data_IF_013780344820
#
_entry.id   IF_013780344820
#
_cell.length_a   1.000
_cell.length_b   1.000
_cell.length_c   1.000
_cell.angle_alpha   90.00
_cell.angle_beta   90.00
_cell.angle_gamma   90.00
#
_symmetry.space_group_name_H-M   'P 1'
#
loop_
_entity.id
_entity.type
_entity.pdbx_description
1 polymer ?
#
# COMPACT_ATOMS: atom_id res chain seq x y z
N UNK A 1 19.77 -19.80 16.61
CA UNK A 1 20.93 -19.60 18.24
C UNK A 1 20.19 -18.44 18.59
N UNK A 2 19.74 -18.77 19.81
CA UNK A 2 19.25 -17.26 20.84
C UNK A 2 20.02 -15.97 20.60
N UNK A 3 19.63 -15.08 19.93
CA UNK A 3 20.62 -13.50 20.09
C UNK A 3 20.35 -13.50 21.48
N UNK A 4 21.21 -13.20 21.98
CA UNK A 4 21.79 -12.63 22.97
C UNK A 4 21.37 -10.83 22.97
N UNK A 5 20.55 -10.17 23.12
CA UNK A 5 20.42 -8.67 22.76
C UNK A 5 21.01 -7.95 23.56
N UNK A 6 21.41 -8.04 24.87
CA UNK A 6 22.19 -7.65 25.81
C UNK A 6 23.76 -7.05 25.22
N UNK A 7 24.15 -7.92 23.82
CA UNK A 7 25.50 -7.60 23.24
C UNK A 7 25.40 -6.08 22.06
N UNK A 8 24.00 -5.63 21.93
CA UNK A 8 23.50 -4.49 21.06
C UNK A 8 23.53 -3.11 22.37
N UNK A 9 23.18 -2.26 21.49
CA UNK A 9 22.82 -0.87 22.22
C UNK A 9 21.46 -1.12 21.56
N UNK A 10 20.33 -0.36 22.69
CA UNK A 10 19.29 -0.26 22.29
C UNK A 10 18.39 0.16 21.61
N UNK A 11 19.01 1.63 20.50
CA UNK A 11 18.87 2.10 19.50
C UNK A 11 19.38 1.41 18.66
N UNK A 12 20.10 0.15 18.21
CA UNK A 12 19.80 -0.55 17.36
C UNK A 12 18.36 -1.61 17.19
N UNK A 13 17.76 -0.65 16.41
CA UNK A 13 16.92 -1.10 15.42
C UNK A 13 16.96 -2.39 14.69
N UNK A 14 17.96 -2.59 14.09
CA UNK A 14 18.10 -3.84 13.15
C UNK A 14 18.53 -5.07 14.08
N UNK A 15 18.98 -4.99 14.87
CA UNK A 15 19.07 -6.20 15.76
C UNK A 15 18.23 -6.46 16.96
N UNK A 16 17.71 -5.54 17.58
CA UNK A 16 16.83 -5.72 18.54
C UNK A 16 16.07 -4.46 19.03
N UNK A 17 15.32 -3.94 18.06
CA UNK A 17 14.17 -2.95 17.89
C UNK A 17 13.16 -4.09 18.06
N UNK A 18 13.25 -5.36 17.83
CA UNK A 18 11.91 -5.94 17.81
C UNK A 18 11.59 -6.41 19.26
N UNK A 19 12.87 -6.08 20.20
CA UNK A 19 12.73 -5.77 21.61
C UNK A 19 12.03 -4.93 22.47
N UNK A 20 13.13 -3.81 22.18
CA UNK A 20 13.01 -2.50 22.67
C UNK A 20 11.85 -1.28 22.37
N UNK A 21 11.70 -0.93 21.40
CA UNK A 21 10.67 -0.62 20.72
C UNK A 21 9.04 -0.95 21.31
N UNK A 22 8.72 -2.21 21.24
CA UNK A 22 7.23 -2.57 21.90
C UNK A 22 7.45 -2.01 23.17
N UNK A 23 8.25 -2.49 23.89
CA UNK A 23 8.56 -2.42 25.67
C UNK A 23 8.47 -0.69 25.99
N UNK A 24 9.42 0.21 25.13
CA UNK A 24 9.41 1.73 25.61
C UNK A 24 8.21 1.97 24.83
N UNK A 25 7.54 1.56 24.03
CA UNK A 25 6.25 2.03 23.70
C UNK A 25 4.44 1.57 24.65
N UNK A 26 5.25 0.35 25.42
CA UNK A 26 4.32 0.01 26.57
C UNK A 26 3.01 -0.39 25.66
N UNK A 27 2.87 -0.99 24.51
CA UNK A 27 1.42 -1.58 24.16
C UNK A 27 2.14 -2.23 23.08
N UNK A 28 0.76 -3.29 22.95
CA UNK A 28 1.15 -3.75 21.05
C UNK A 28 1.26 -3.46 20.21
N UNK A 29 2.02 -3.54 19.56
CA UNK A 29 1.80 -2.64 17.80
C UNK A 29 2.63 -3.99 16.94
N UNK A 30 2.04 -3.30 15.93
CA UNK A 30 3.19 -3.95 14.49
C UNK A 30 4.07 -2.81 14.13
N UNK A 31 5.34 -3.35 14.29
CA UNK A 31 6.68 -2.70 13.49
C UNK A 31 6.65 -2.50 12.32
N UNK A 32 7.13 -1.02 11.79
CA UNK A 32 7.63 -1.21 10.47
C UNK A 32 8.11 -2.13 10.04
N UNK A 33 7.72 -2.28 8.56
CA UNK A 33 8.76 -3.58 7.51
C UNK A 33 10.77 -3.29 7.97
N UNK A 34 11.32 -4.37 8.47
CA UNK A 34 12.62 -4.35 8.79
C UNK A 34 13.70 -5.20 8.25
N UNK A 35 15.08 -4.92 7.98
CA UNK A 35 15.98 -5.71 7.36
C UNK A 35 16.25 -6.80 9.30
N UNK A 36 15.76 -7.78 10.01
CA UNK A 36 15.85 -8.41 10.75
C UNK A 36 17.77 -9.27 10.63
N UNK A 37 18.43 -8.75 11.17
CA UNK A 37 20.08 -8.80 10.65
C UNK A 37 20.34 -10.37 11.75
N UNK A 38 19.69 -10.47 12.52
CA UNK A 38 19.68 -11.73 12.83
C UNK A 38 19.77 -12.73 12.17
N UNK A 39 18.41 -12.75 11.26
CA UNK A 39 18.06 -14.01 10.19
C UNK A 39 18.11 -13.15 9.31
N UNK A 40 18.41 -12.56 8.49
CA UNK A 40 19.03 -11.58 7.58
C UNK A 40 17.42 -11.98 6.58
N UNK A 41 16.23 -11.83 7.29
CA UNK A 41 15.04 -11.62 6.63
C UNK A 41 14.79 -10.10 6.89
N UNK A 42 14.08 -9.76 5.64
CA UNK A 42 13.21 -8.43 5.65
C UNK A 42 11.63 -8.70 5.75
N UNK A 43 11.32 -8.17 7.30
CA UNK A 43 10.39 -8.85 8.05
C UNK A 43 9.27 -7.75 8.52
N UNK A 44 7.84 -8.02 8.73
CA UNK A 44 6.90 -7.23 9.48
C UNK A 44 6.85 -8.04 10.76
N UNK A 45 6.82 -7.39 11.94
CA UNK A 45 6.52 -8.33 13.18
C UNK A 45 5.48 -7.59 13.75
N UNK A 46 4.37 -8.24 14.77
CA UNK A 46 3.60 -7.98 15.67
C UNK A 46 3.94 -8.07 16.63
N UNK A 47 4.39 -7.36 17.32
CA UNK A 47 4.62 -7.58 19.13
C UNK A 47 3.75 -7.14 20.28
N UNK A 48 4.04 -7.65 21.13
CA UNK A 48 3.32 -7.62 22.39
C UNK A 48 4.26 -8.09 23.78
N UNK A 49 4.21 -6.81 24.36
CA UNK A 49 5.25 -6.66 25.39
C UNK A 49 4.64 -7.52 26.76
N UNK A 50 5.04 -8.08 27.58
CA UNK A 50 4.67 -8.70 28.70
C UNK A 50 5.21 -7.73 30.14
N UNK A 51 4.08 -7.28 30.85
CA UNK A 51 4.82 -6.87 32.36
C UNK A 51 3.84 -7.61 33.49
N UNK A 52 4.86 -7.73 34.41
CA UNK A 52 4.48 -8.14 35.84
C UNK A 52 4.81 -7.06 36.68
N UNK A 53 4.19 -6.63 37.67
CA UNK A 53 3.96 -5.14 38.43
C UNK A 53 4.47 -4.39 38.02
N UNK A 54 4.43 -4.12 36.44
CA UNK A 54 4.72 -2.59 35.96
C UNK A 54 6.18 -3.03 34.94
N UNK A 55 7.13 -4.06 35.31
CA UNK A 55 8.28 -4.20 34.79
C UNK A 55 8.16 -5.05 33.83
N UNK A 56 8.69 -4.74 32.42
CA UNK A 56 9.10 -5.60 31.54
C UNK A 56 9.54 -6.93 31.67
N UNK A 57 8.79 -8.01 31.40
CA UNK A 57 9.63 -9.62 31.74
C UNK A 57 9.63 -10.04 30.60
N UNK A 58 9.43 -9.65 29.88
CA UNK A 58 9.12 -9.85 27.98
C UNK A 58 8.93 -9.53 26.40
N UNK A 59 8.78 -10.14 25.83
CA UNK A 59 7.50 -9.84 24.44
C UNK A 59 7.16 -11.39 24.04
N UNK A 60 5.99 -10.56 23.67
CA UNK A 60 5.75 -12.07 22.32
C UNK A 60 5.58 -11.56 21.29
N UNK A 61 5.83 -12.11 20.00
CA UNK A 61 5.95 -11.65 18.90
C UNK A 61 5.48 -12.93 17.67
N UNK A 62 5.09 -12.11 17.00
CA UNK A 62 4.52 -12.80 15.56
C UNK A 62 5.77 -11.96 14.20
N UNK A 63 6.44 -13.05 13.70
CA UNK A 63 7.25 -12.59 12.23
C UNK A 63 6.78 -13.03 11.17
N UNK A 64 6.44 -11.88 10.30
CA UNK A 64 5.78 -12.36 8.96
C UNK A 64 6.92 -11.89 7.73
N UNK A 65 7.34 -12.55 6.52
CA UNK A 65 8.40 -12.22 6.29
C UNK A 65 7.63 -11.25 5.11
N UNK A 66 7.95 -10.68 5.00
CA UNK A 66 7.45 -9.12 4.26
C UNK A 66 7.28 -9.35 2.68
N UNK A 67 7.90 -10.23 2.03
CA UNK A 67 7.58 -11.38 0.30
C UNK A 67 6.57 -11.76 0.31
N UNK A 68 5.76 -12.07 1.64
CA UNK A 68 4.67 -12.85 1.46
C UNK A 68 3.25 -11.84 1.08
N UNK A 69 3.72 -10.57 1.71
CA UNK A 69 2.33 -9.63 1.79
C UNK A 69 2.66 -8.93 0.36
N UNK A 70 3.67 -8.61 -0.28
CA UNK A 70 4.22 -7.79 -1.12
C UNK A 70 3.74 -8.76 -2.27
N UNK A 71 3.97 -10.31 -2.20
CA UNK A 71 3.54 -11.55 -3.37
C UNK A 71 1.97 -11.08 -3.62
N UNK A 72 1.09 -11.24 -2.13
CA UNK A 72 -0.16 -11.26 -2.68
C UNK A 72 -0.61 -9.96 -3.24
N UNK A 73 0.09 -8.77 -3.07
CA UNK A 73 -0.77 -7.17 -3.44
C UNK A 73 -0.25 -7.34 -4.80
N UNK A 74 1.07 -8.02 -5.56
CA UNK A 74 1.53 -8.20 -7.07
C UNK A 74 1.14 -8.50 -7.42
N UNK A 75 -0.12 -9.81 -6.73
CA UNK A 75 -1.06 -10.68 -7.59
C UNK A 75 -2.38 -9.59 -7.30
N UNK A 76 -2.69 -9.09 -7.20
CA UNK A 76 -4.32 -8.45 -6.87
C UNK A 76 -4.14 -6.74 -7.85
N UNK A 77 -4.54 -6.97 -9.14
CA UNK A 77 -4.63 -5.97 -10.66
C UNK A 77 -6.11 -6.22 -10.69
N UNK A 78 -6.37 -4.93 -11.06
CA UNK A 78 -7.39 -4.23 -11.80
C UNK A 78 -7.30 -4.07 -13.02
N UNK A 79 -7.72 -4.37 -14.08
CA UNK A 79 -8.04 -4.61 -15.56
C UNK A 79 -6.41 -5.03 -15.69
N UNK A 80 -6.21 -4.41 -17.19
CA UNK A 80 -4.96 -5.34 -17.74
C UNK A 80 -4.10 -4.76 -17.55
N UNK A 81 -3.44 -3.56 -17.08
CA UNK A 81 -2.34 -2.67 -16.38
C UNK A 81 -2.19 -2.33 -15.23
N UNK A 82 -2.87 -2.54 -14.75
CA UNK A 82 -3.74 -1.78 -13.01
C UNK A 82 -2.78 -2.35 -12.19
N UNK A 83 -2.54 -1.78 -11.37
CA UNK A 83 -1.38 -2.34 -10.12
C UNK A 83 -1.63 -2.25 -8.95
N UNK A 84 -1.53 -2.89 -7.79
CA UNK A 84 -1.36 -2.30 -6.30
C UNK A 84 -0.47 -2.12 -5.26
N UNK A 85 -0.44 -1.51 -4.87
CA UNK A 85 0.80 -0.71 -3.82
C UNK A 85 0.41 -1.04 -2.41
N UNK A 86 1.58 -0.89 -2.08
CA UNK A 86 1.76 -0.82 -0.44
C UNK A 86 2.13 0.78 0.00
N UNK A 87 1.75 1.29 0.85
CA UNK A 87 2.20 2.90 1.94
C UNK A 87 1.79 3.00 3.05
N UNK A 88 2.73 3.60 3.92
CA UNK A 88 2.53 4.23 4.95
C UNK A 88 1.00 5.79 4.67
N UNK A 89 0.65 6.21 6.15
CA UNK A 89 -0.41 6.82 6.44
C UNK A 89 0.88 8.74 5.48
N UNK A 90 2.03 8.37 5.70
CA UNK A 90 2.71 9.85 5.68
C UNK A 90 3.17 9.79 4.33
N UNK A 91 2.73 8.82 3.60
CA UNK A 91 2.95 8.31 1.78
C UNK A 91 4.08 7.49 1.61
N UNK A 92 4.84 7.24 2.34
CA UNK A 92 5.94 6.53 2.32
C UNK A 92 5.89 5.41 1.58
N UNK A 93 6.01 4.74 0.60
CA UNK A 93 6.04 3.28 -0.91
C UNK A 93 6.34 2.60 -0.02
N UNK A 94 5.86 1.32 0.70
CA UNK A 94 6.56 0.04 1.23
C UNK A 94 7.07 -0.97 -0.10
N UNK A 95 5.81 -0.58 -0.74
CA UNK A 95 5.74 -1.96 -1.65
C UNK A 95 5.32 -0.84 -3.28
N UNK A 96 5.77 -1.29 -4.63
CA UNK A 96 5.28 -0.77 -5.72
C UNK A 96 5.99 -1.45 -6.49
N UNK A 97 5.24 -1.95 -8.14
CA UNK A 97 6.13 -2.48 -8.65
C UNK A 97 7.02 -2.12 -9.61
N UNK A 98 7.12 -0.53 -9.78
CA UNK A 98 8.05 0.09 -10.55
C UNK A 98 8.90 1.00 -9.83
N UNK A 99 8.76 1.60 -8.16
CA UNK A 99 9.05 1.90 -7.48
C UNK A 99 9.98 1.63 -6.13
N UNK A 100 11.07 2.46 -6.11
CA UNK A 100 11.85 2.15 -4.43
C UNK A 100 11.10 1.91 -3.25
N UNK A 101 11.43 0.83 -2.36
CA UNK A 101 10.40 1.03 -1.27
C UNK A 101 11.70 2.31 -0.24
N UNK A 102 10.72 2.82 0.52
CA UNK A 102 11.01 4.44 0.97
C UNK A 102 10.50 5.66 -0.17
N UNK A 103 10.62 5.44 -1.37
CA UNK A 103 9.72 6.72 -2.33
C UNK A 103 8.79 6.86 -1.48
N UNK A 104 8.77 8.47 -1.93
CA UNK A 104 7.16 8.76 -1.75
C UNK A 104 6.61 9.34 -2.96
N UNK A 105 4.79 9.37 -2.65
CA UNK A 105 3.81 9.18 -3.79
C UNK A 105 4.02 10.21 -4.64
N UNK A 106 4.61 11.12 -4.39
CA UNK A 106 4.55 12.31 -5.26
C UNK A 106 5.90 11.50 -6.27
N UNK A 107 6.64 11.17 -6.16
CA UNK A 107 7.36 10.36 -7.03
C UNK A 107 6.70 9.63 -7.98
N UNK A 108 5.37 9.44 -7.96
CA UNK A 108 4.58 8.13 -8.65
C UNK A 108 4.08 9.62 -9.66
N UNK A 109 4.04 11.46 -9.24
CA UNK A 109 3.39 12.16 -9.92
C UNK A 109 2.91 12.68 -9.50
N UNK A 110 1.92 12.52 -8.34
CA UNK A 110 0.86 13.12 -7.45
C UNK A 110 1.54 13.96 -6.86
N UNK A 111 0.41 15.11 -7.03
CA UNK A 111 0.48 16.39 -6.38
C UNK A 111 0.38 16.45 -4.87
N UNK A 112 0.85 17.39 -4.19
CA UNK A 112 0.50 17.53 -2.70
C UNK A 112 -0.78 16.97 -2.46
N UNK A 113 -1.47 17.66 -2.99
CA UNK A 113 -3.48 17.41 -2.32
C UNK A 113 -3.66 16.01 -2.59
N UNK A 114 -3.07 15.15 -3.92
CA UNK A 114 -3.43 14.07 -4.07
C UNK A 114 -2.82 12.74 -3.21
N UNK A 115 -1.40 12.98 -3.01
CA UNK A 115 -1.08 12.71 -1.81
C UNK A 115 -1.47 13.28 -0.73
N UNK A 116 -2.07 14.27 0.05
CA UNK A 116 -3.10 14.27 0.78
C UNK A 116 -4.51 13.49 1.36
N UNK A 117 -5.27 13.30 0.29
CA UNK A 117 -6.45 12.50 -0.06
C UNK A 117 -6.25 11.41 0.14
N UNK A 118 -4.91 10.94 -0.24
CA UNK A 118 -4.55 8.99 -0.57
C UNK A 118 -3.77 8.82 0.91
N UNK A 119 -3.48 9.76 1.79
CA UNK A 119 -3.14 9.54 2.99
C UNK A 119 -4.18 9.98 3.86
N UNK A 120 -5.41 10.31 3.78
CA UNK A 120 -6.45 10.12 4.56
C UNK A 120 -7.81 9.75 4.38
N UNK A 121 -7.72 8.68 5.68
CA UNK A 121 -8.22 7.59 6.20
C UNK A 121 -10.12 8.05 5.36
N UNK A 122 -10.24 9.44 6.09
CA UNK A 122 -12.07 9.45 5.15
C UNK A 122 -12.32 9.22 4.48
N UNK A 123 -11.45 9.04 3.37
CA UNK A 123 -11.55 8.90 1.89
C UNK A 123 -10.91 7.13 1.50
N UNK A 124 -11.06 6.44 2.64
CA UNK A 124 -11.21 5.20 2.39
C UNK A 124 -12.55 4.83 1.45
N UNK A 125 -12.09 3.85 0.38
CA UNK A 125 -13.07 3.29 -0.57
C UNK A 125 -13.37 4.04 -1.67
N UNK A 126 -13.06 5.59 -1.82
CA UNK A 126 -13.19 6.65 -2.50
C UNK A 126 -12.35 6.39 -3.85
N UNK A 127 -12.66 6.88 -4.71
CA UNK A 127 -11.73 6.88 -5.83
C UNK A 127 -11.34 7.86 -5.87
N UNK A 128 -9.64 7.95 -5.64
CA UNK A 128 -9.28 8.81 -6.25
C UNK A 128 -8.42 9.25 -7.13
N UNK A 129 -8.44 10.35 -8.01
CA UNK A 129 -7.67 10.61 -9.59
C UNK A 129 -6.52 10.91 -9.56
N UNK A 130 -5.34 10.70 -10.20
CA UNK A 130 -3.79 11.28 -9.93
C UNK A 130 -3.18 10.97 -11.09
N UNK A 131 -1.59 12.09 -12.08
CA UNK A 131 -1.56 11.64 -12.66
C UNK A 131 -0.48 10.30 -12.45
N UNK A 132 0.05 9.65 -13.05
CA UNK A 132 1.10 8.83 -12.71
C UNK A 132 1.85 9.16 -14.51
N UNK A 133 3.16 9.17 -14.21
CA UNK A 133 4.10 9.57 -15.02
C UNK A 133 3.34 10.04 -16.54
N UNK A 134 2.34 11.39 -16.31
CA UNK A 134 2.09 11.70 -17.36
C UNK A 134 0.90 10.85 -17.95
N UNK A 135 0.36 9.45 -17.07
CA UNK A 135 -1.05 9.17 -17.42
C UNK A 135 -1.99 9.15 -16.52
N UNK A 136 -3.18 9.36 -16.70
CA UNK A 136 -3.82 9.76 -15.81
C UNK A 136 -4.60 8.36 -15.03
N UNK A 137 -4.54 8.43 -13.78
CA UNK A 137 -5.01 7.24 -13.18
C UNK A 137 -6.01 7.58 -11.93
N UNK A 138 -6.58 6.40 -12.16
CA UNK A 138 -8.12 6.44 -10.54
C UNK A 138 -7.50 5.08 -9.60
N UNK A 139 -7.40 5.53 -8.66
CA UNK A 139 -7.23 4.54 -7.48
C UNK A 139 -7.67 4.20 -6.04
N UNK A 140 -8.25 3.03 -5.59
CA UNK A 140 -9.03 3.57 -4.48
C UNK A 140 -8.37 2.44 -3.59
N UNK A 141 -8.49 3.15 -1.98
CA UNK A 141 -7.55 2.35 -1.31
C UNK A 141 -7.71 2.14 0.11
N UNK A 142 -7.32 1.28 1.10
CA UNK A 142 -8.09 0.66 2.22
C UNK A 142 -6.95 0.64 2.97
N UNK A 143 -7.06 1.08 4.21
CA UNK A 143 -6.12 0.99 5.22
C UNK A 143 -6.36 -0.60 6.64
N UNK A 144 -5.21 -0.69 6.51
CA UNK A 144 -4.74 -2.31 6.79
C UNK A 144 -4.88 -2.17 8.84
N UNK A 145 -5.35 -3.35 9.15
CA UNK A 145 -5.40 -3.32 10.61
C UNK A 145 -4.04 -3.35 11.35
N UNK A 146 -2.90 -3.06 10.66
CA UNK A 146 -1.52 -2.14 11.03
C UNK A 146 -1.14 -1.19 10.56
N UNK A 147 -2.21 -0.89 10.16
CA UNK A 147 -1.91 0.85 9.91
C UNK A 147 -1.45 1.12 8.53
N UNK A 148 -0.80 0.25 7.65
CA UNK A 148 -0.64 0.45 5.92
C UNK A 148 -2.00 0.55 5.29
N UNK A 149 -1.61 1.44 4.54
CA UNK A 149 -2.33 1.57 3.33
C UNK A 149 -2.20 0.41 2.10
N UNK A 150 -3.25 -0.20 1.47
CA UNK A 150 -2.98 -0.73 0.22
C UNK A 150 -4.18 0.05 -0.74
N UNK A 151 -3.33 0.09 -1.61
CA UNK A 151 -3.98 0.76 -2.85
C UNK A 151 -4.50 -0.06 -4.21
N UNK A 152 -5.22 -0.14 -5.21
CA UNK A 152 -5.24 -0.69 -6.22
C UNK A 152 -5.62 0.48 -7.14
N UNK A 153 -4.84 0.80 -8.43
CA UNK A 153 -4.85 1.67 -9.31
C UNK A 153 -5.20 1.17 -10.81
N UNK A 154 -5.43 2.25 -11.46
CA UNK A 154 -5.96 1.20 -13.17
C UNK A 154 -5.49 3.03 -14.04
N UNK A 155 -5.25 2.85 -15.69
CA UNK A 155 -5.31 3.59 -16.37
C UNK A 155 -6.68 4.39 -16.21
N UNK A 156 -6.96 5.60 -16.24
CA UNK A 156 -8.59 5.84 -16.86
C UNK A 156 -9.30 5.35 -18.03
N UNK A 157 -7.88 5.46 -19.03
CA UNK A 157 -8.36 5.00 -20.02
C UNK A 157 -8.95 3.45 -19.87
N UNK A 158 -8.26 2.64 -19.13
CA UNK A 158 -8.64 0.96 -18.84
C UNK A 158 -10.77 1.13 -18.50
N UNK A 159 -10.61 2.14 -17.46
CA UNK A 159 -11.68 2.15 -16.64
C UNK A 159 -12.98 2.44 -17.82
N UNK A 160 -12.46 3.42 -18.53
CA UNK A 160 -13.63 3.68 -19.25
C UNK A 160 -13.71 3.05 -20.82
N UNK A 161 -13.07 2.69 -20.87
CA UNK A 161 -12.78 1.62 -22.43
C UNK A 161 -14.04 0.94 -22.83
N UNK A 162 -15.15 0.55 -21.89
CA UNK A 162 -16.10 -0.30 -22.12
C UNK A 162 -17.24 0.78 -22.41
N UNK A 163 -17.32 1.88 -21.37
CA UNK A 163 -18.47 3.05 -21.66
C UNK A 163 -18.19 3.39 -22.94
N UNK A 164 -16.97 4.08 -23.22
CA UNK A 164 -16.47 4.46 -24.92
C UNK A 164 -17.20 3.91 -25.45
N UNK A 165 -16.50 2.53 -25.76
CA UNK A 165 -16.97 1.25 -26.74
C UNK A 165 -18.35 1.21 -27.05
N UNK A 166 -18.98 1.22 -25.82
CA UNK A 166 -20.96 1.22 -26.01
C UNK A 166 -21.17 2.91 -26.50
N UNK A 167 -20.75 4.05 -26.31
CA UNK A 167 -20.80 5.40 -26.57
C UNK A 167 -20.64 4.95 -28.30
N UNK A 168 -20.09 4.98 -28.60
CA UNK A 168 -19.09 4.65 -29.90
C UNK A 168 -20.75 4.27 -31.00
N UNK A 169 -20.41 3.11 -30.47
CA UNK A 169 -21.56 1.56 -30.89
C UNK A 169 -22.93 2.54 -31.50
N UNK A 170 -23.36 3.16 -30.06
CA UNK A 170 -25.13 3.75 -29.70
C UNK A 170 -24.94 5.17 -31.18
N UNK A 171 -23.77 5.70 -30.90
CA UNK A 171 -23.78 6.62 -32.01
C UNK A 171 -23.56 6.38 -33.27
N UNK A 172 -23.22 5.40 -33.82
CA UNK A 172 -23.01 4.99 -34.55
C UNK A 172 -24.19 4.31 -35.45
N UNK A 173 -24.91 3.68 -34.40
CA UNK A 173 -26.34 3.43 -34.58
C UNK A 173 -27.42 4.07 -34.99
N UNK A 174 -27.48 5.44 -34.09
CA UNK A 174 -28.12 6.19 -34.45
C UNK A 174 -27.73 7.18 -35.76
N UNK A 175 -26.30 7.40 -35.93
CA UNK A 175 -26.39 7.91 -37.55
C UNK A 175 -26.61 6.94 -38.74
N UNK A 176 -26.96 5.31 -38.88
CA UNK A 176 -27.10 4.76 -39.90
C UNK A 176 -28.71 4.91 -39.62
N UNK A 177 -29.46 4.92 -38.58
CA UNK A 177 -30.58 5.20 -38.46
C UNK A 177 -31.36 6.75 -39.09
N UNK A 178 -30.26 7.59 -39.00
CA UNK A 178 -30.79 9.05 -39.65
C UNK A 178 -30.72 8.81 -40.80
N UNK A 179 -29.62 8.31 -41.37
CA UNK A 179 -29.17 8.16 -43.01
C UNK A 179 -30.34 7.36 -43.63
N UNK A 180 -30.82 6.20 -42.83
CA UNK A 180 -32.17 5.70 -43.26
C UNK A 180 -33.72 6.50 -43.36
N UNK A 181 -33.96 7.09 -42.51
CA UNK A 181 -35.00 7.65 -42.83
C UNK A 181 -34.82 9.31 -43.56
N UNK A 182 -33.29 9.56 -43.77
CA UNK A 182 -33.56 10.52 -45.04
C UNK A 182 -33.89 10.09 -46.60
N UNK A 183 -33.38 8.49 -46.71
CA UNK A 183 -33.50 7.88 -47.92
C UNK A 183 -34.62 7.42 -48.12
N UNK A 184 -35.31 7.50 -46.90
CA UNK A 184 -36.94 6.63 -47.13
C UNK A 184 -37.89 8.12 -47.17
#
# INVERSE_FOLDING_TARGET
>A
VPTDFTMYDKTDVEHVGWYYVPVENGAPLWMDPYLNGNVNVYMISYVVPLYVDGESVGIIGMDIDFSQITGMVEKTKAFSTGYSFLYKPDGSIMYHPEMENGADLEQLGMTADEKARMCDAANEGQVEGFSSNGTKTSAVFYTLDNGMMVALSAPDSEITSDAVSLSAMMIGTCVVCLLICIVL
#
